data_IF_164975632213
#
_entry.id   IF_164975632213
#
_cell.length_a   1.000
_cell.length_b   1.000
_cell.length_c   1.000
_cell.angle_alpha   90.00
_cell.angle_beta   90.00
_cell.angle_gamma   90.00
#
_symmetry.space_group_name_H-M   'P 1'
#
loop_
_entity.id
_entity.type
_entity.pdbx_description
1 polymer ?
#
# COMPACT_ATOMS: atom_id res chain seq x y z
N UNK A 1 -24.07 1.07 6.84
CA UNK A 1 -23.10 0.61 5.79
C UNK A 1 -23.25 -1.07 5.02
N UNK A 2 -23.65 -1.77 6.12
CA UNK A 2 -23.80 -3.38 5.77
C UNK A 2 -25.33 -3.85 4.63
N UNK A 3 -26.11 -2.79 4.75
CA UNK A 3 -27.48 -3.40 4.22
C UNK A 3 -27.74 -3.10 2.80
N UNK A 4 -25.86 -2.78 1.97
CA UNK A 4 -26.06 -2.55 0.40
C UNK A 4 -24.92 -3.42 0.37
N UNK A 5 -24.22 -4.28 0.80
CA UNK A 5 -23.04 -4.48 0.41
C UNK A 5 -23.20 -6.28 0.17
N UNK A 6 -23.59 -6.44 -0.89
CA UNK A 6 -23.98 -7.68 -2.14
C UNK A 6 -24.98 -8.63 -0.88
N UNK A 7 -24.53 -10.17 -1.28
CA UNK A 7 -24.99 -11.36 -0.46
C UNK A 7 -23.88 -11.66 0.41
N UNK A 8 -24.70 -11.76 1.83
CA UNK A 8 -23.67 -11.64 3.58
C UNK A 8 -22.57 -12.72 3.00
N UNK A 9 -22.66 -13.69 2.01
CA UNK A 9 -21.84 -14.97 2.08
C UNK A 9 -20.57 -14.18 0.80
N UNK A 10 -20.50 -13.80 0.45
CA UNK A 10 -19.30 -13.17 -0.48
C UNK A 10 -18.70 -11.77 0.61
N UNK A 11 -19.89 -10.94 1.31
CA UNK A 11 -18.85 -10.60 2.41
C UNK A 11 -18.20 -11.07 3.25
N UNK A 12 -18.82 -11.92 3.94
CA UNK A 12 -18.16 -12.96 4.32
C UNK A 12 -16.78 -13.39 4.50
N UNK A 13 -16.52 -13.76 2.91
CA UNK A 13 -15.54 -14.83 2.51
C UNK A 13 -14.27 -14.13 2.76
N UNK A 14 -14.64 -12.35 2.31
CA UNK A 14 -13.09 -11.47 2.79
C UNK A 14 -12.33 -11.75 3.76
N UNK A 15 -13.04 -10.98 5.23
CA UNK A 15 -12.47 -11.29 6.15
C UNK A 15 -11.89 -12.46 6.92
N UNK A 16 -12.98 -13.19 6.44
CA UNK A 16 -12.40 -15.09 6.56
C UNK A 16 -11.32 -15.05 5.76
N UNK A 17 -11.05 -14.83 4.22
CA UNK A 17 -9.49 -15.14 3.57
C UNK A 17 -8.51 -14.06 4.63
N UNK A 18 -8.78 -13.21 4.86
CA UNK A 18 -7.57 -12.35 5.99
C UNK A 18 -7.29 -12.90 6.88
N UNK A 19 -8.15 -13.34 7.99
CA UNK A 19 -8.19 -14.16 9.14
C UNK A 19 -7.33 -15.51 8.82
N UNK A 20 -7.51 -16.11 7.75
CA UNK A 20 -7.50 -17.48 7.80
C UNK A 20 -5.81 -17.07 6.84
N UNK A 21 -5.67 -16.13 6.08
CA UNK A 21 -4.15 -16.10 5.35
C UNK A 21 -3.58 -15.48 7.29
N UNK A 22 -3.65 -14.57 8.00
CA UNK A 22 -3.04 -14.17 9.43
C UNK A 22 -2.73 -15.50 9.88
N UNK A 23 -3.55 -16.10 10.01
CA UNK A 23 -3.11 -17.82 10.64
C UNK A 23 -2.43 -18.69 10.46
N UNK A 24 -2.33 -18.45 9.14
CA UNK A 24 -1.51 -19.57 8.14
C UNK A 24 -0.02 -19.04 8.84
N UNK A 25 -0.02 -17.73 8.09
CA UNK A 25 1.30 -17.02 8.82
C UNK A 25 2.28 -17.54 10.57
N UNK A 26 1.02 -17.74 10.90
CA UNK A 26 1.65 -17.98 12.70
C UNK A 26 2.16 -19.63 12.37
N UNK A 27 1.79 -20.36 11.59
CA UNK A 27 2.43 -21.58 11.56
C UNK A 27 3.38 -21.80 11.71
N UNK A 28 4.21 -22.16 12.55
CA UNK A 28 5.51 -22.76 12.77
C UNK A 28 6.08 -24.26 12.51
N UNK A 29 5.21 -24.82 12.27
CA UNK A 29 5.48 -26.29 12.38
C UNK A 29 4.19 -27.41 11.66
N UNK A 30 4.00 -27.47 10.14
CA UNK A 30 3.61 -28.31 9.73
C UNK A 30 2.88 -29.56 10.37
N UNK A 31 3.49 -30.36 11.18
CA UNK A 31 2.85 -31.34 12.12
C UNK A 31 2.03 -30.76 12.70
N UNK A 32 2.05 -30.33 13.57
CA UNK A 32 1.18 -29.42 14.35
C UNK A 32 0.47 -28.10 14.45
N UNK A 33 -0.16 -27.53 13.27
CA UNK A 33 -0.48 -26.18 13.45
C UNK A 33 -1.35 -25.63 14.03
N UNK A 34 -2.49 -25.82 14.61
CA UNK A 34 -3.65 -25.76 15.02
C UNK A 34 -2.51 -25.18 17.05
N UNK A 35 -1.61 -26.48 17.01
CA UNK A 35 -1.22 -25.71 18.50
C UNK A 35 -0.50 -24.64 18.07
N UNK A 36 0.73 -23.91 16.93
CA UNK A 36 0.74 -22.85 16.48
C UNK A 36 0.17 -21.73 16.50
N UNK A 37 -1.73 -21.83 16.36
CA UNK A 37 -2.65 -21.32 15.84
C UNK A 37 -3.13 -20.50 17.69
N UNK A 38 -3.51 -21.51 18.53
CA UNK A 38 -3.88 -21.10 19.58
C UNK A 38 -2.87 -20.58 20.60
N UNK A 39 -1.45 -20.57 20.27
CA UNK A 39 -0.44 -19.77 20.72
C UNK A 39 -0.11 -18.84 20.34
N UNK A 40 -0.59 -18.40 18.94
CA UNK A 40 -0.46 -17.18 18.50
C UNK A 40 -1.65 -16.22 18.97
N UNK A 41 -2.81 -17.05 18.91
CA UNK A 41 -4.10 -16.16 19.50
C UNK A 41 -3.62 -15.85 21.28
N UNK A 42 -3.46 -16.53 22.03
CA UNK A 42 -3.21 -16.29 23.21
C UNK A 42 -2.22 -15.42 23.33
N UNK A 43 -1.03 -15.39 22.66
CA UNK A 43 -0.04 -14.36 22.40
C UNK A 43 -0.91 -12.97 22.41
N UNK A 44 -1.39 -12.72 21.41
CA UNK A 44 -2.06 -11.76 20.83
C UNK A 44 -3.09 -11.14 21.92
N UNK A 45 -4.21 -11.90 22.40
CA UNK A 45 -5.10 -11.63 23.50
C UNK A 45 -4.09 -11.28 24.61
N UNK A 46 -3.27 -11.74 24.99
CA UNK A 46 -2.49 -11.34 26.19
C UNK A 46 -1.91 -9.73 25.66
N UNK A 47 -1.27 -9.65 24.76
CA UNK A 47 -0.88 -8.07 24.48
C UNK A 47 -1.59 -7.34 24.41
N UNK A 48 -3.21 -7.77 23.41
CA UNK A 48 -3.79 -6.53 23.82
C UNK A 48 -4.43 -6.50 25.61
N UNK A 49 -4.30 -7.47 26.40
CA UNK A 49 -4.83 -7.43 27.45
C UNK A 49 -3.57 -6.18 28.25
N UNK A 50 -2.69 -6.64 28.56
CA UNK A 50 -1.12 -5.46 28.43
C UNK A 50 -2.02 -4.22 27.94
N UNK A 51 -1.93 -4.30 26.88
CA UNK A 51 -2.12 -3.10 26.09
C UNK A 51 -3.45 -1.59 26.64
N UNK A 52 -4.18 -2.90 27.28
CA UNK A 52 -5.44 -2.10 27.60
C UNK A 52 -5.29 -1.61 29.17
N UNK A 53 -4.96 -2.55 29.69
CA UNK A 53 -5.06 -2.22 31.37
C UNK A 53 -3.94 -1.39 31.62
N UNK A 54 -2.36 -1.57 30.89
CA UNK A 54 -1.84 -0.67 31.14
C UNK A 54 -1.70 0.95 30.52
N UNK A 55 -2.53 0.84 29.57
CA UNK A 55 -3.47 1.82 28.55
C UNK A 55 -2.26 2.41 27.65
N UNK A 56 -1.18 1.30 27.69
CA UNK A 56 -0.31 1.59 26.59
C UNK A 56 -0.18 1.34 25.29
N UNK A 57 -1.63 1.41 24.53
CA UNK A 57 -1.86 1.58 23.67
C UNK A 57 -1.16 2.15 22.19
N UNK A 58 -1.12 3.05 22.03
CA UNK A 58 0.32 4.23 21.85
C UNK A 58 1.36 3.92 22.07
N UNK A 59 1.67 3.80 22.72
CA UNK A 59 2.72 3.60 23.50
C UNK A 59 3.87 2.21 22.34
N UNK A 60 2.86 0.94 22.62
CA UNK A 60 2.99 -0.64 22.08
C UNK A 60 2.41 -0.67 20.54
N UNK A 61 2.16 0.44 19.87
CA UNK A 61 1.63 0.63 18.49
C UNK A 61 2.94 0.18 17.67
N UNK A 62 3.50 -1.05 17.38
CA UNK A 62 3.96 -1.21 15.97
C UNK A 62 3.29 -1.57 14.83
N UNK A 63 2.48 -0.67 14.84
CA UNK A 63 2.21 -0.55 13.23
C UNK A 63 2.97 0.64 12.57
N UNK A 64 2.95 -0.05 11.00
CA UNK A 64 3.04 0.74 10.12
C UNK A 64 3.15 2.44 9.95
N UNK A 65 1.57 2.69 10.47
CA UNK A 65 1.51 3.52 10.03
C UNK A 65 1.63 4.62 10.99
N UNK A 66 2.02 4.65 12.30
CA UNK A 66 3.23 5.64 13.46
C UNK A 66 4.33 5.25 12.96
N UNK A 67 5.40 4.55 12.41
CA UNK A 67 6.17 4.78 11.79
C UNK A 67 6.48 5.87 10.53
N UNK A 68 5.16 5.40 9.61
CA UNK A 68 5.28 6.04 8.13
C UNK A 68 4.27 7.61 8.86
N UNK A 69 3.98 7.94 9.69
CA UNK A 69 3.32 9.14 10.36
C UNK A 69 5.09 9.91 10.58
N UNK A 70 5.60 8.97 11.62
CA UNK A 70 6.59 10.08 11.68
C UNK A 70 7.91 9.98 10.60
N UNK A 71 8.16 9.49 9.75
CA UNK A 71 9.27 9.20 8.83
C UNK A 71 9.00 9.25 7.21
N UNK A 72 7.56 9.26 7.33
CA UNK A 72 7.13 9.67 5.64
C UNK A 72 7.16 11.44 5.33
N UNK A 73 7.29 11.58 4.19
CA UNK A 73 6.87 13.02 3.46
C UNK A 73 5.85 12.97 2.91
N UNK A 74 5.36 14.38 3.04
CA UNK A 74 4.34 14.52 2.31
C UNK A 74 4.45 15.56 1.00
N UNK A 75 4.14 15.54 0.32
CA UNK A 75 5.05 16.48 -1.03
C UNK A 75 4.08 17.71 -1.38
N UNK A 76 4.96 18.52 -1.39
CA UNK A 76 3.94 19.99 -2.02
C UNK A 76 3.42 19.92 -3.02
N UNK A 77 1.47 20.35 -2.58
CA UNK A 77 0.78 20.12 -3.60
C UNK A 77 0.18 19.13 -3.77
N UNK A 78 0.43 18.22 -3.01
CA UNK A 78 -0.12 16.72 -2.66
C UNK A 78 -0.57 16.49 -1.54
N UNK A 79 -1.59 17.17 -0.69
CA UNK A 79 -2.18 17.36 0.46
C UNK A 79 -2.51 15.91 1.12
N UNK A 80 -3.31 14.96 -0.34
CA UNK A 80 -3.62 13.95 -0.08
C UNK A 80 -2.78 12.39 -0.13
N UNK A 81 -1.40 12.88 -0.16
CA UNK A 81 -0.76 11.64 -0.48
C UNK A 81 0.63 12.02 0.50
N UNK A 82 0.95 11.13 1.02
CA UNK A 82 1.97 10.89 1.76
C UNK A 82 3.01 9.35 1.13
N UNK A 83 4.53 9.96 1.16
CA UNK A 83 5.31 8.85 0.81
C UNK A 83 6.19 8.39 1.84
N UNK A 84 6.06 6.92 2.17
CA UNK A 84 6.43 6.42 3.43
C UNK A 84 7.69 5.76 2.99
N UNK A 85 8.83 5.30 4.04
CA UNK A 85 10.00 4.87 3.57
C UNK A 85 9.80 3.37 3.55
N UNK A 86 10.69 2.31 2.66
CA UNK A 86 12.12 2.79 2.70
C UNK A 86 12.02 3.57 1.97
N UNK A 87 13.22 5.02 2.29
CA UNK A 87 13.71 6.09 1.00
C UNK A 87 14.89 5.90 1.01
N UNK A 88 15.16 6.12 -0.82
CA UNK A 88 16.54 5.71 -1.21
C UNK A 88 16.86 6.68 -2.27
N UNK A 89 18.05 7.43 -2.19
CA UNK A 89 18.66 8.11 -3.42
C UNK A 89 19.06 7.18 -4.49
N UNK A 90 18.77 7.38 -5.84
CA UNK A 90 19.09 6.61 -6.96
C UNK A 90 20.94 6.76 -6.95
N UNK A 91 21.46 5.47 -6.59
CA UNK A 91 22.71 5.47 -7.25
C UNK A 91 22.90 5.49 -8.43
N UNK A 92 22.36 4.37 -9.43
CA UNK A 92 22.17 4.84 -10.82
C UNK A 92 21.38 5.56 -11.44
N UNK A 93 21.81 5.99 -12.84
CA UNK A 93 20.43 6.64 -13.64
C UNK A 93 19.58 5.85 -14.18
N UNK A 94 18.06 6.45 -14.03
CA UNK A 94 17.04 5.60 -14.46
C UNK A 94 17.50 4.84 -16.04
N UNK A 95 16.17 4.02 -15.79
CA UNK A 95 16.44 3.21 -16.72
C UNK A 95 16.28 3.52 -17.99
N UNK A 96 16.08 3.22 -19.28
CA UNK A 96 15.37 3.81 -20.96
C UNK A 96 14.47 3.90 -20.90
N UNK A 97 13.22 3.07 -20.17
CA UNK A 97 12.01 2.05 -19.85
C UNK A 97 11.35 2.90 -19.43
N UNK A 98 11.56 3.24 -17.96
CA UNK A 98 11.44 4.22 -17.21
C UNK A 98 11.65 5.93 -17.29
N UNK A 99 11.91 6.17 -17.91
CA UNK A 99 12.60 7.78 -18.64
C UNK A 99 11.52 7.69 -19.57
N UNK A 100 11.19 6.54 -20.46
CA UNK A 100 10.31 6.67 -21.45
C UNK A 100 9.04 6.74 -20.97
N UNK A 101 9.21 5.98 -19.86
CA UNK A 101 7.62 5.77 -19.54
C UNK A 101 6.96 7.41 -18.81
N UNK A 102 8.31 7.79 -17.90
CA UNK A 102 7.88 9.44 -17.29
C UNK A 102 7.15 10.16 -18.31
N UNK A 103 8.46 10.45 -19.16
CA UNK A 103 8.25 11.22 -20.74
C UNK A 103 6.92 10.98 -21.08
N UNK A 104 5.87 9.86 -21.67
CA UNK A 104 4.90 9.44 -21.70
C UNK A 104 3.51 10.27 -20.97
N UNK A 105 4.47 9.45 -19.65
CA UNK A 105 2.95 10.39 -18.44
C UNK A 105 2.93 11.75 -18.49
N UNK A 106 4.01 12.52 -18.33
CA UNK A 106 3.94 14.31 -18.90
C UNK A 106 3.30 14.78 -19.65
N UNK A 107 3.92 14.23 -21.25
CA UNK A 107 3.18 14.35 -22.17
C UNK A 107 1.56 14.15 -22.39
N UNK A 108 1.10 13.01 -21.73
CA UNK A 108 -0.60 12.83 -21.39
C UNK A 108 -0.77 13.36 -20.61
N UNK A 109 -0.48 13.44 -19.30
CA UNK A 109 -1.35 14.04 -18.29
C UNK A 109 -1.06 15.74 -17.94
N UNK A 110 0.08 16.45 -18.41
CA UNK A 110 0.10 17.64 -18.34
C UNK A 110 0.32 18.73 -19.92
N UNK A 111 -0.18 17.78 -20.62
CA UNK A 111 0.18 18.16 -22.08
C UNK A 111 1.17 19.33 -22.91
N UNK A 112 2.46 19.09 -21.77
CA UNK A 112 3.62 19.64 -22.58
C UNK A 112 4.21 18.87 -23.66
N UNK A 113 5.07 19.64 -24.30
CA UNK A 113 6.15 19.64 -25.28
C UNK A 113 6.90 18.42 -25.52
N UNK A 114 7.18 17.79 -25.89
CA UNK A 114 8.99 16.56 -26.01
C UNK A 114 9.79 17.42 -25.17
N UNK A 115 10.23 18.56 -25.78
CA UNK A 115 11.46 19.25 -25.33
C UNK A 115 11.30 19.99 -23.80
N UNK A 116 10.11 20.03 -23.61
CA UNK A 116 9.94 20.73 -21.77
C UNK A 116 9.16 19.27 -20.85
N UNK A 117 9.00 18.64 -21.57
CA UNK A 117 9.04 17.04 -21.13
C UNK A 117 10.63 16.42 -20.60
N UNK A 118 11.16 16.15 -21.56
CA UNK A 118 12.92 16.23 -21.44
C UNK A 118 13.41 16.88 -20.37
N UNK A 119 12.83 17.91 -20.23
CA UNK A 119 13.51 19.02 -19.05
C UNK A 119 13.16 18.69 -18.05
N UNK A 120 11.76 18.52 -17.37
CA UNK A 120 10.86 17.79 -16.36
C UNK A 120 11.30 16.96 -15.72
N UNK A 121 12.05 15.97 -16.75
CA UNK A 121 12.29 14.26 -16.32
C UNK A 121 13.72 14.67 -15.74
N UNK A 122 14.03 14.63 -14.73
CA UNK A 122 15.43 14.27 -14.22
C UNK A 122 16.06 13.23 -14.12
N UNK A 123 16.80 13.15 -14.87
CA UNK A 123 17.95 11.64 -15.42
C UNK A 123 18.99 11.89 -14.31
N UNK A 124 19.29 13.07 -13.65
CA UNK A 124 20.37 12.77 -12.42
C UNK A 124 20.08 11.92 -11.41
N UNK A 125 20.86 10.70 -11.57
CA UNK A 125 20.63 9.96 -10.07
C UNK A 125 19.94 10.87 -8.87
N UNK A 126 20.94 11.76 -8.55
CA UNK A 126 21.47 12.78 -6.95
C UNK A 126 20.16 13.58 -7.18
N UNK A 127 19.05 13.60 -8.01
CA UNK A 127 18.05 14.59 -8.08
C UNK A 127 16.85 13.99 -7.70
N UNK A 128 17.05 12.22 -7.89
CA UNK A 128 15.73 10.98 -7.76
C UNK A 128 16.25 10.74 -6.15
N UNK A 129 14.64 10.70 -5.62
CA UNK A 129 14.53 9.69 -4.68
C UNK A 129 13.08 9.00 -4.71
N UNK A 130 13.87 7.74 -4.22
CA UNK A 130 12.35 7.07 -4.32
C UNK A 130 12.05 6.77 -2.97
N UNK A 131 10.61 5.91 -3.08
CA UNK A 131 10.05 5.85 -1.87
C UNK A 131 9.47 4.49 -2.08
N UNK A 132 9.44 3.66 -0.99
CA UNK A 132 9.17 2.55 -0.94
C UNK A 132 7.47 2.13 -0.58
N UNK A 133 7.19 2.95 -0.31
CA UNK A 133 5.29 3.46 0.20
C UNK A 133 4.94 4.66 -0.42
N UNK A 134 3.54 4.70 -1.57
CA UNK A 134 2.82 5.96 -1.21
C UNK A 134 1.45 5.62 -0.85
N UNK A 135 1.14 6.34 -0.12
CA UNK A 135 -0.07 5.90 0.66
C UNK A 135 -0.95 7.48 0.69
N UNK A 136 -2.36 6.90 0.61
CA UNK A 136 -3.41 8.08 -0.13
C UNK A 136 -3.92 8.52 1.38
N UNK A 137 -4.43 9.83 2.30
CA UNK A 137 -4.43 9.88 3.53
C UNK A 137 -6.16 9.72 3.60
N UNK A 138 -6.78 10.28 2.57
CA UNK A 138 -8.19 9.74 2.28
C UNK A 138 -8.64 8.11 2.29
N UNK A 139 -8.70 7.41 3.06
CA UNK A 139 -9.13 6.13 2.79
C UNK A 139 -8.33 5.73 1.50
N UNK A 140 -7.46 5.69 0.87
CA UNK A 140 -6.73 5.41 -0.07
C UNK A 140 -6.28 4.24 0.02
N UNK A 141 -5.69 3.39 -1.14
CA UNK A 141 -4.54 2.09 -0.99
C UNK A 141 -3.06 2.77 -0.71
N UNK A 142 -3.08 1.88 -0.08
CA UNK A 142 -1.18 2.08 -0.27
C UNK A 142 -0.39 1.33 -1.38
N UNK A 143 0.06 2.30 -1.97
CA UNK A 143 0.97 1.51 -3.39
C UNK A 143 2.72 1.58 -2.68
N UNK A 144 2.94 0.52 -3.46
CA UNK A 144 4.45 -0.15 -3.20
C UNK A 144 5.28 -0.23 -3.71
N UNK A 145 6.20 0.65 -3.44
CA UNK A 145 7.94 0.45 -4.58
C UNK A 145 8.40 -1.01 -4.76
N UNK A 146 7.99 -2.01 -6.01
CA UNK A 146 8.21 -3.45 -5.49
C UNK A 146 9.71 -3.63 -5.35
N UNK A 147 10.96 -1.99 -6.20
CA UNK A 147 12.05 -2.43 -6.05
C UNK A 147 12.54 -2.63 -4.67
N UNK A 148 11.90 -1.52 -4.10
CA UNK A 148 12.50 -0.92 -2.53
C UNK A 148 12.24 -2.18 -1.56
N UNK A 149 11.62 -3.21 -1.60
CA UNK A 149 10.57 -3.92 -0.94
C UNK A 149 12.09 -5.29 -1.35
N UNK A 150 12.50 -6.43 0.15
CA UNK A 150 13.51 -6.84 0.17
C UNK A 150 13.12 -8.14 -0.38
N UNK A 151 13.61 -9.08 -1.14
CA UNK A 151 13.35 -10.06 -2.12
C UNK A 151 12.49 -11.28 -0.96
N UNK A 152 13.31 -11.34 0.36
CA UNK A 152 12.04 -12.09 1.06
C UNK A 152 10.51 -11.67 1.44
N UNK A 153 10.48 -10.52 1.43
CA UNK A 153 8.98 -9.67 1.66
C UNK A 153 8.23 -9.97 0.65
N UNK A 154 9.43 -9.25 -1.03
CA UNK A 154 8.62 -9.94 -1.88
C UNK A 154 7.74 -11.12 -2.10
N UNK A 155 8.74 -12.08 -2.16
CA UNK A 155 8.38 -13.64 -2.26
C UNK A 155 6.99 -14.02 -1.17
N UNK A 156 6.71 -13.22 -0.25
CA UNK A 156 5.76 -13.44 1.11
C UNK A 156 4.89 -12.67 0.32
N UNK A 157 4.81 -11.60 -0.38
CA UNK A 157 3.45 -11.09 -0.65
C UNK A 157 3.18 -11.68 -2.20
N UNK A 158 1.38 -11.57 -2.05
CA UNK A 158 0.78 -11.79 -3.56
C UNK A 158 1.43 -11.24 -4.55
N UNK A 159 0.82 -11.49 -5.71
CA UNK A 159 0.98 -10.68 -6.70
C UNK A 159 -0.24 -9.70 -7.15
N UNK A 160 0.12 -8.55 -6.44
CA UNK A 160 -0.76 -7.49 -6.19
C UNK A 160 -0.96 -6.73 -6.82
N UNK A 161 -1.97 -6.41 -8.64
CA UNK A 161 -2.07 -5.90 -9.17
C UNK A 161 -2.85 -5.02 -8.90
N UNK A 162 -2.65 -3.49 -8.30
CA UNK A 162 -3.45 -2.29 -8.10
C UNK A 162 -4.24 -2.02 -9.28
N UNK A 163 -5.74 -2.59 -8.85
CA UNK A 163 -6.81 -1.74 -10.28
C UNK A 163 -7.43 -0.97 -9.13
N UNK A 164 -7.27 0.62 -10.00
CA UNK A 164 -7.46 1.59 -9.67
C UNK A 164 -8.98 1.56 -10.20
N UNK A 165 -9.82 1.16 -9.67
CA UNK A 165 -11.37 1.19 -9.94
C UNK A 165 -12.02 2.54 -10.17
N UNK A 166 -12.68 3.15 -11.18
CA UNK A 166 -13.35 4.23 -11.61
C UNK A 166 -14.54 4.16 -11.72
N UNK A 167 -15.81 4.11 -10.88
CA UNK A 167 -16.95 4.23 -11.20
C UNK A 167 -17.55 5.45 -12.05
N UNK A 168 -17.51 5.14 -13.32
CA UNK A 168 -18.27 6.63 -14.00
C UNK A 168 -19.68 5.86 -14.34
N UNK A 169 -20.44 6.38 -13.41
CA UNK A 169 -21.82 6.20 -13.67
C UNK A 169 -22.43 7.14 -15.13
N UNK A 170 -23.16 6.21 -16.01
CA UNK A 170 -23.50 7.32 -16.85
C UNK A 170 -24.68 7.98 -16.50
N UNK A 171 -24.90 9.37 -16.44
CA UNK A 171 -25.74 10.33 -15.95
C UNK A 171 -27.35 10.04 -16.46
N UNK A 172 -27.21 9.76 -17.99
CA UNK A 172 -28.08 9.51 -18.46
C UNK A 172 -28.78 8.31 -18.97
N UNK A 173 -28.16 7.50 -18.04
CA UNK A 173 -28.80 6.06 -18.44
C UNK A 173 -30.45 5.46 -18.00
N UNK A 174 -30.75 6.59 -17.61
CA UNK A 174 -32.34 6.65 -17.18
C UNK A 174 -33.22 7.35 -18.27
N UNK A 175 -32.79 8.54 -19.25
CA UNK A 175 -32.90 8.65 -20.55
C UNK A 175 -33.16 8.16 -21.79
N UNK A 176 -34.02 7.25 -22.03
CA UNK A 176 -34.49 6.19 -22.92
C UNK A 176 -35.60 7.44 -24.21
N UNK A 177 -34.61 7.50 -25.31
CA UNK A 177 -35.12 8.76 -26.30
C UNK A 177 -36.42 7.86 -26.44
#
# INVERSE_FOLDING_TARGET
MILHSGPMWTYWNYPTERFCDFMVRASKSQKNPYVSFIRRIQELSFNNQIKYKSRLHDFLNLSDATFDASHGHTPEGYSNMRLCPPSVIASTPLSRPEELALKNHFLRTFQVNQDEAKRLVLTHPKNLKFWGRAWFVNNGDTMRGIELIGVSERRRMRDATHIKFFHNVDKYAHQQR
#
